data_IF_629028601430
#
_entry.id   IF_629028601430
#
_cell.length_a   1.000
_cell.length_b   1.000
_cell.length_c   1.000
_cell.angle_alpha   90.00
_cell.angle_beta   90.00
_cell.angle_gamma   90.00
#
_symmetry.space_group_name_H-M   'P 1'
#
loop_
_entity.id
_entity.type
_entity.pdbx_description
1 polymer ?
#
# COMPACT_ATOMS: atom_id res chain seq x y z
N UNK A 1 7.94 -4.41 18.05
CA UNK A 1 6.79 -3.56 17.89
C UNK A 1 5.72 -3.71 18.86
N UNK A 2 5.54 -2.82 20.31
CA UNK A 2 4.60 -2.54 20.95
C UNK A 2 3.48 -2.14 19.93
N UNK A 3 2.32 -2.02 20.15
CA UNK A 3 0.98 -1.37 20.37
C UNK A 3 1.02 0.07 19.78
N UNK A 4 1.95 0.57 20.52
CA UNK A 4 1.97 2.18 20.45
C UNK A 4 2.82 3.14 19.07
N UNK A 5 3.43 2.15 18.44
CA UNK A 5 4.02 2.04 17.18
C UNK A 5 5.78 2.17 17.58
N UNK A 6 5.77 1.92 19.00
CA UNK A 6 7.20 2.31 19.44
C UNK A 6 8.26 1.15 19.35
N UNK A 7 9.42 1.53 18.81
CA UNK A 7 10.37 0.82 18.84
C UNK A 7 11.18 0.67 20.07
N UNK A 8 11.49 -0.52 20.45
CA UNK A 8 11.74 -0.68 21.56
C UNK A 8 13.16 -1.63 22.10
N UNK A 9 14.22 -1.35 22.72
CA UNK A 9 15.54 -2.06 22.17
C UNK A 9 15.31 -3.30 23.87
N UNK A 10 14.99 -4.51 23.71
CA UNK A 10 15.07 -5.42 24.94
C UNK A 10 16.24 -6.38 25.50
N UNK A 11 16.89 -6.20 26.31
CA UNK A 11 17.47 -6.83 26.43
C UNK A 11 17.18 -7.89 27.76
N UNK A 12 17.35 -8.95 27.67
CA UNK A 12 17.10 -9.96 28.86
C UNK A 12 18.38 -10.16 30.18
N UNK A 13 18.60 -11.07 30.88
CA UNK A 13 19.22 -11.38 32.17
C UNK A 13 20.66 -12.43 31.90
N UNK A 14 20.53 -12.36 30.54
CA UNK A 14 21.67 -13.38 29.81
C UNK A 14 21.59 -14.76 30.25
N UNK A 15 22.63 -15.75 30.18
CA UNK A 15 22.65 -16.63 30.69
C UNK A 15 23.85 -16.79 31.89
N UNK A 16 23.08 -17.61 32.84
CA UNK A 16 23.65 -17.95 34.23
C UNK A 16 23.96 -19.06 34.35
N UNK A 17 25.37 -19.02 34.80
CA UNK A 17 26.23 -20.60 35.14
C UNK A 17 25.77 -20.94 36.49
N UNK A 18 24.85 -20.55 37.16
CA UNK A 18 24.31 -20.97 38.19
C UNK A 18 23.18 -22.15 38.01
N UNK A 19 23.84 -23.38 38.60
CA UNK A 19 23.10 -24.69 38.22
C UNK A 19 21.74 -24.63 39.38
N UNK A 20 20.93 -23.52 40.08
CA UNK A 20 19.61 -23.43 41.03
C UNK A 20 18.98 -22.74 40.40
N UNK A 21 19.06 -22.29 38.54
CA UNK A 21 18.27 -21.53 37.73
C UNK A 21 16.84 -22.42 37.34
N UNK A 22 16.09 -21.83 37.56
CA UNK A 22 14.45 -22.52 37.18
C UNK A 22 14.36 -22.67 35.62
N UNK A 23 14.43 -24.07 35.16
CA UNK A 23 14.04 -24.52 34.02
C UNK A 23 12.81 -24.03 33.23
N UNK A 24 12.79 -23.07 32.33
CA UNK A 24 11.56 -22.33 32.05
C UNK A 24 11.22 -23.46 30.67
N UNK A 25 9.46 -23.69 30.56
CA UNK A 25 9.39 -24.45 29.74
C UNK A 25 9.19 -23.63 28.28
N UNK A 26 9.34 -24.31 27.14
CA UNK A 26 9.89 -23.55 25.74
C UNK A 26 8.08 -23.10 25.56
N UNK A 27 7.72 -22.17 25.62
CA UNK A 27 6.07 -21.24 25.41
C UNK A 27 5.62 -21.95 24.09
N UNK A 28 6.16 -22.60 22.74
CA UNK A 28 5.35 -22.78 21.68
C UNK A 28 5.49 -24.63 21.96
N UNK A 29 5.54 -25.18 23.03
CA UNK A 29 5.42 -26.57 23.26
C UNK A 29 4.30 -26.19 24.43
N UNK A 30 4.22 -25.52 25.45
CA UNK A 30 3.18 -25.51 26.13
C UNK A 30 1.81 -24.86 25.34
N UNK A 31 2.24 -24.03 24.80
CA UNK A 31 0.81 -23.91 23.62
C UNK A 31 0.29 -24.99 23.37
N UNK A 32 0.78 -25.66 22.54
CA UNK A 32 0.20 -26.98 21.52
C UNK A 32 -0.30 -27.89 22.52
N UNK A 33 -0.39 -28.20 23.89
CA UNK A 33 -0.59 -29.01 24.67
C UNK A 33 -1.68 -28.86 25.11
N UNK A 34 -2.46 -27.62 25.18
CA UNK A 34 -3.87 -27.50 25.72
C UNK A 34 -4.77 -27.46 24.81
N UNK A 35 -5.83 -28.77 25.19
CA UNK A 35 -6.90 -28.83 24.65
C UNK A 35 -7.59 -27.80 24.04
N UNK A 36 -8.21 -27.26 23.22
CA UNK A 36 -8.71 -25.89 22.63
C UNK A 36 -7.85 -24.85 22.72
N UNK A 37 -6.80 -24.83 22.39
CA UNK A 37 -5.44 -23.57 21.92
C UNK A 37 -5.35 -23.89 20.70
N UNK A 38 -5.88 -22.66 19.71
CA UNK A 38 -5.44 -22.65 18.35
C UNK A 38 -4.17 -22.49 18.34
N UNK A 39 -3.62 -22.50 17.43
CA UNK A 39 -2.14 -22.75 16.77
C UNK A 39 -1.23 -21.19 17.59
N UNK A 40 -0.33 -21.60 17.65
CA UNK A 40 0.98 -20.31 18.73
C UNK A 40 0.57 -18.71 17.67
N UNK A 41 -0.11 -18.89 16.38
CA UNK A 41 -0.08 -17.71 15.68
C UNK A 41 -1.66 -17.00 16.44
N UNK A 42 -2.16 -17.80 16.59
CA UNK A 42 -3.37 -17.04 16.98
C UNK A 42 -3.44 -16.54 18.54
N UNK A 43 -2.09 -16.76 19.28
CA UNK A 43 -2.23 -16.76 21.15
C UNK A 43 -0.86 -15.09 20.92
N UNK A 44 -1.49 -14.00 21.25
CA UNK A 44 -0.80 -13.01 21.50
C UNK A 44 0.19 -13.61 22.83
N UNK A 45 1.18 -13.99 22.42
CA UNK A 45 2.72 -14.56 23.13
C UNK A 45 3.16 -12.84 23.49
N UNK A 46 3.19 -12.55 24.39
CA UNK A 46 3.61 -11.35 25.02
C UNK A 46 5.50 -11.48 25.08
N UNK A 47 6.10 -11.05 24.19
CA UNK A 47 7.32 -11.27 24.78
C UNK A 47 7.60 -10.84 25.75
N UNK A 48 7.46 -9.92 26.83
CA UNK A 48 7.81 -9.71 28.13
C UNK A 48 7.53 -10.60 28.81
N UNK A 49 6.54 -11.41 28.96
CA UNK A 49 6.45 -12.64 29.88
C UNK A 49 7.45 -13.72 29.77
N UNK A 50 8.34 -13.41 28.77
CA UNK A 50 9.83 -14.13 29.32
C UNK A 50 10.40 -13.84 29.51
N UNK A 51 10.83 -12.44 30.16
CA UNK A 51 12.20 -11.40 30.62
C UNK A 51 12.82 -12.35 31.42
N UNK A 52 12.88 -13.64 32.07
CA UNK A 52 13.21 -14.33 32.82
C UNK A 52 14.29 -15.96 32.25
N UNK A 53 13.70 -15.66 30.68
CA UNK A 53 14.04 -16.77 30.05
C UNK A 53 15.35 -15.98 29.56
N UNK A 54 16.48 -17.04 29.65
CA UNK A 54 18.07 -17.16 28.67
C UNK A 54 18.01 -16.73 27.57
N UNK A 55 16.74 -16.51 26.79
CA UNK A 55 17.12 -16.62 25.49
C UNK A 55 17.03 -15.17 24.45
N UNK A 56 17.09 -14.08 25.91
CA UNK A 56 17.41 -12.63 25.43
C UNK A 56 19.06 -12.59 25.81
N UNK A 57 19.67 -11.68 25.03
CA UNK A 57 21.03 -11.59 25.43
C UNK A 57 21.44 -10.54 26.46
N UNK A 58 22.30 -10.37 27.45
CA UNK A 58 22.54 -9.79 28.24
C UNK A 58 22.95 -8.38 28.09
N UNK A 59 22.42 -7.19 28.72
CA UNK A 59 22.94 -6.19 28.47
C UNK A 59 24.05 -5.70 28.24
N UNK A 60 24.89 -5.07 27.69
CA UNK A 60 25.92 -4.71 27.93
C UNK A 60 26.32 -3.56 29.37
N UNK A 61 27.20 -3.77 30.23
CA UNK A 61 27.64 -3.12 31.04
C UNK A 61 28.85 -2.12 30.67
N UNK A 62 29.01 -0.81 31.24
CA UNK A 62 29.87 -0.08 30.51
C UNK A 62 29.92 0.15 29.47
N UNK A 63 29.51 0.19 29.05
CA UNK A 63 29.80 0.42 27.00
C UNK A 63 28.82 1.50 26.27
N UNK A 64 29.21 1.80 25.38
CA UNK A 64 28.23 3.15 24.73
C UNK A 64 27.62 1.76 23.76
N UNK A 65 26.41 2.63 23.18
CA UNK A 65 25.85 1.78 22.59
C UNK A 65 25.60 2.84 21.38
N UNK A 66 25.32 2.55 19.92
CA UNK A 66 25.26 3.01 18.90
C UNK A 66 24.22 2.71 18.25
N UNK A 67 22.90 3.50 18.11
CA UNK A 67 22.17 2.35 17.25
C UNK A 67 21.33 3.46 16.01
N UNK A 68 21.74 2.66 15.42
CA UNK A 68 21.36 3.37 13.84
C UNK A 68 19.67 2.53 13.62
N UNK A 69 19.08 3.61 13.15
CA UNK A 69 17.49 3.94 13.36
C UNK A 69 17.31 4.47 11.95
N UNK A 70 15.75 4.46 11.31
CA UNK A 70 15.32 5.20 10.02
C UNK A 70 13.93 5.07 10.77
N UNK A 71 13.37 6.66 10.65
CA UNK A 71 12.22 7.31 11.11
C UNK A 71 11.45 7.57 9.79
N UNK A 72 10.07 8.07 9.78
CA UNK A 72 9.26 8.21 9.22
C UNK A 72 7.35 8.60 9.31
N UNK A 73 7.15 9.24 8.87
CA UNK A 73 5.75 9.68 8.98
C UNK A 73 4.80 8.65 7.96
N UNK A 74 5.16 8.15 7.46
CA UNK A 74 3.93 7.28 6.99
C UNK A 74 4.37 8.00 5.01
N UNK A 75 3.00 7.84 4.91
CA UNK A 75 2.15 8.73 4.00
C UNK A 75 2.48 10.32 3.36
N UNK A 76 2.38 10.60 4.76
CA UNK A 76 3.00 12.22 4.67
C UNK A 76 4.29 12.51 4.22
N UNK A 77 5.42 11.60 4.19
CA UNK A 77 6.40 11.62 3.61
C UNK A 77 6.84 11.85 2.29
N UNK A 78 5.83 11.63 1.51
CA UNK A 78 5.44 11.65 0.00
C UNK A 78 5.86 12.88 -0.29
N UNK A 79 6.60 14.12 -0.29
CA UNK A 79 6.66 15.38 -0.83
C UNK A 79 6.18 15.54 -2.35
N UNK A 80 5.41 16.50 -2.26
CA UNK A 80 4.91 17.47 -3.22
C UNK A 80 5.52 17.56 -5.00
N UNK A 81 5.39 17.73 -5.58
CA UNK A 81 6.10 18.28 -6.92
C UNK A 81 7.06 19.32 -6.63
N UNK A 82 8.02 19.99 -7.06
CA UNK A 82 8.42 21.38 -6.85
C UNK A 82 8.91 21.96 -5.34
N UNK A 83 8.64 20.98 -4.09
CA UNK A 83 8.89 21.56 -2.88
C UNK A 83 10.89 21.05 -2.55
N UNK A 84 11.87 20.34 -3.44
CA UNK A 84 12.78 20.19 -2.66
C UNK A 84 13.50 21.51 -3.52
N UNK A 85 14.11 22.28 -2.90
CA UNK A 85 14.84 23.37 -3.66
C UNK A 85 15.77 23.88 -2.54
N UNK A 86 15.66 23.32 -1.47
CA UNK A 86 16.65 23.80 -1.07
C UNK A 86 18.21 23.03 -0.57
N UNK A 87 19.16 23.50 -1.37
CA UNK A 87 20.23 22.38 -0.63
C UNK A 87 21.57 23.01 0.16
N UNK A 88 21.32 22.04 1.36
CA UNK A 88 21.80 22.12 2.90
C UNK A 88 23.50 21.98 2.61
N UNK A 89 23.72 20.58 1.66
CA UNK A 89 25.54 20.60 1.52
C UNK A 89 24.98 19.81 0.59
N UNK A 90 26.37 20.59 -0.20
CA UNK A 90 27.22 19.81 -1.69
C UNK A 90 28.53 19.19 -1.52
N UNK A 91 29.13 18.35 -1.61
CA UNK A 91 30.13 17.39 -1.42
C UNK A 91 30.70 17.74 -3.05
N UNK A 92 31.90 18.45 -3.40
CA UNK A 92 32.82 18.37 -4.53
C UNK A 92 33.98 17.82 -4.55
N UNK A 93 34.06 16.84 -5.62
CA UNK A 93 34.91 16.38 -5.66
C UNK A 93 36.16 16.98 -6.73
N UNK A 94 37.11 17.53 -5.99
CA UNK A 94 38.00 18.53 -6.22
C UNK A 94 39.26 17.89 -6.65
N UNK A 95 39.48 16.43 -6.20
CA UNK A 95 40.83 15.76 -6.71
C UNK A 95 41.32 15.58 -7.83
N UNK A 96 40.31 15.67 -8.57
CA UNK A 96 40.22 14.73 -10.22
C UNK A 96 40.90 15.86 -10.82
N UNK A 97 41.30 17.15 -10.98
CA UNK A 97 42.75 17.94 -11.85
C UNK A 97 42.64 19.21 -11.02
N UNK A 98 44.23 19.15 -11.35
CA UNK A 98 45.20 20.20 -10.28
C UNK A 98 44.91 21.69 -11.79
N UNK A 99 44.30 21.27 -13.30
CA UNK A 99 43.75 22.23 -14.21
C UNK A 99 43.10 23.33 -14.00
N UNK A 100 41.78 22.95 -12.94
CA UNK A 100 40.44 23.43 -13.47
C UNK A 100 40.85 24.75 -12.41
N UNK A 101 39.90 25.74 -13.64
CA UNK A 101 40.00 27.22 -13.05
C UNK A 101 38.97 27.43 -11.64
N UNK A 102 39.51 28.34 -10.90
CA UNK A 102 38.87 28.58 -9.76
C UNK A 102 37.65 29.22 -9.86
N UNK A 103 37.80 30.20 -10.60
CA UNK A 103 36.58 30.59 -11.56
C UNK A 103 35.46 30.27 -11.89
N UNK A 104 35.55 28.85 -12.66
CA UNK A 104 34.87 28.37 -12.70
C UNK A 104 34.17 27.16 -12.50
N UNK A 105 34.88 26.70 -10.92
CA UNK A 105 34.38 26.21 -9.93
C UNK A 105 33.14 26.93 -9.10
N UNK A 106 33.77 27.96 -8.72
CA UNK A 106 32.96 29.27 -7.85
C UNK A 106 31.37 29.91 -8.70
N UNK A 107 31.77 29.54 -10.34
CA UNK A 107 30.32 29.99 -10.87
C UNK A 107 29.30 28.47 -11.16
N UNK A 108 30.04 27.17 -10.83
CA UNK A 108 29.21 26.48 -10.58
C UNK A 108 28.42 25.54 -9.48
N UNK A 109 29.52 26.56 -8.66
CA UNK A 109 29.08 26.48 -7.16
C UNK A 109 27.65 27.02 -6.61
N UNK A 110 27.79 28.52 -7.32
CA UNK A 110 26.45 29.23 -7.23
C UNK A 110 25.30 29.36 -8.20
N UNK A 111 25.43 28.52 -9.01
CA UNK A 111 24.25 28.38 -10.18
C UNK A 111 23.33 26.81 -10.00
N UNK A 112 24.36 25.99 -9.16
CA UNK A 112 23.72 24.59 -8.67
C UNK A 112 22.24 25.07 -8.29
N UNK A 113 21.24 24.63 -8.70
CA UNK A 113 19.69 24.17 -8.34
C UNK A 113 19.48 22.85 -8.29
N UNK A 114 19.05 22.64 -7.41
CA UNK A 114 17.98 21.28 -7.10
C UNK A 114 15.94 21.39 -7.14
N UNK A 115 15.77 20.75 -7.63
CA UNK A 115 14.39 20.44 -7.62
C UNK A 115 14.03 18.87 -8.04
N UNK A 116 12.63 18.49 -7.65
CA UNK A 116 11.90 17.60 -7.55
C UNK A 116 10.74 17.71 -8.60
N UNK A 117 10.68 17.45 -9.96
CA UNK A 117 9.56 17.75 -11.01
C UNK A 117 8.49 16.55 -10.72
N UNK A 118 8.49 15.76 -10.46
CA UNK A 118 7.41 14.74 -9.85
C UNK A 118 7.25 14.30 -8.16
N UNK A 119 5.83 14.28 -7.75
CA UNK A 119 6.08 13.75 -6.29
C UNK A 119 6.28 12.82 -6.08
N UNK A 120 7.16 12.65 -4.87
CA UNK A 120 7.51 11.53 -4.38
C UNK A 120 6.35 10.80 -4.15
N UNK A 121 6.54 9.10 -4.38
CA UNK A 121 5.50 7.72 -4.01
C UNK A 121 6.26 7.02 -3.72
N UNK A 122 5.93 6.27 -2.89
CA UNK A 122 6.36 4.48 -2.06
C UNK A 122 6.79 4.63 -0.59
N UNK A 123 5.86 5.49 0.11
CA UNK A 123 5.72 5.69 1.51
C UNK A 123 4.37 5.27 1.57
N UNK A 124 4.21 4.54 2.95
CA UNK A 124 3.38 3.67 3.32
C UNK A 124 2.98 4.06 4.73
N UNK A 125 1.46 4.36 5.27
CA UNK A 125 1.55 3.98 6.49
C UNK A 125 1.86 2.74 7.42
N UNK A 126 1.77 2.55 8.55
CA UNK A 126 2.38 1.50 8.94
C UNK A 126 0.98 0.68 9.01
N UNK A 127 1.43 -0.91 8.84
CA UNK A 127 0.63 -2.09 8.87
C UNK A 127 -0.61 -2.28 10.36
N UNK A 128 -1.42 -2.71 9.60
CA UNK A 128 -1.98 -3.03 10.97
C UNK A 128 -2.09 -4.39 11.66
N UNK A 129 -2.06 -4.72 13.25
CA UNK A 129 -1.77 -5.67 13.63
C UNK A 129 -2.53 -7.31 12.31
N UNK A 130 -3.38 -6.85 12.31
CA UNK A 130 -4.32 -7.60 11.35
C UNK A 130 -3.42 -7.84 10.30
N UNK A 131 -3.28 -7.01 9.75
CA UNK A 131 -2.05 -6.58 8.06
C UNK A 131 -0.96 -7.61 8.57
N UNK A 132 -0.22 -7.13 9.35
CA UNK A 132 1.28 -8.02 10.03
C UNK A 132 1.04 -9.72 10.37
N UNK A 133 -0.21 -9.96 10.40
CA UNK A 133 -0.53 -11.47 11.12
C UNK A 133 -0.42 -11.80 9.43
N UNK A 134 -1.79 -11.48 8.44
CA UNK A 134 -1.96 -11.90 7.20
C UNK A 134 -0.78 -12.06 6.25
N UNK A 135 -0.10 -11.25 6.68
CA UNK A 135 1.31 -11.30 5.97
C UNK A 135 2.36 -12.30 6.46
N UNK A 136 2.59 -12.55 7.65
CA UNK A 136 3.13 -13.60 8.10
C UNK A 136 2.93 -14.68 7.86
N UNK A 137 1.90 -14.96 8.03
CA UNK A 137 1.36 -16.03 7.51
C UNK A 137 1.58 -16.27 6.35
N UNK A 138 0.92 -15.34 5.71
CA UNK A 138 0.99 -15.74 3.87
C UNK A 138 2.74 -15.85 3.46
N UNK A 139 3.85 -15.11 4.50
CA UNK A 139 5.34 -15.45 3.89
C UNK A 139 5.75 -16.48 4.41
N UNK A 140 5.35 -17.22 5.55
CA UNK A 140 5.56 -18.48 5.79
C UNK A 140 5.37 -19.53 4.81
N UNK A 141 4.13 -19.35 4.31
CA UNK A 141 3.22 -20.19 3.24
C UNK A 141 3.90 -20.20 2.26
N UNK A 142 5.39 -19.19 1.58
CA UNK A 142 5.77 -19.23 0.26
C UNK A 142 6.97 -19.60 0.13
N UNK A 143 7.54 -20.44 1.25
CA UNK A 143 8.76 -21.10 1.50
C UNK A 143 9.97 -20.37 0.69
N UNK A 144 9.51 -18.87 0.89
CA UNK A 144 10.80 -17.86 0.00
C UNK A 144 11.02 -18.45 -0.95
N UNK A 145 10.38 -18.28 -1.82
CA UNK A 145 10.48 -18.74 -3.44
C UNK A 145 9.05 -18.44 -3.84
N UNK A 146 9.21 -17.59 -4.75
CA UNK A 146 8.21 -17.34 -6.36
C UNK A 146 7.55 -18.12 -6.90
N UNK A 147 6.48 -18.91 -6.92
CA UNK A 147 5.87 -19.64 -7.77
C UNK A 147 4.29 -19.27 -8.45
N UNK A 148 3.75 -18.62 -7.48
CA UNK A 148 2.00 -18.38 -7.62
C UNK A 148 1.92 -17.13 -7.86
N UNK A 149 1.30 -16.22 -8.35
CA UNK A 149 0.73 -15.02 -8.24
C UNK A 149 0.54 -14.26 -7.31
N UNK A 150 -0.11 -14.95 -6.53
CA UNK A 150 -0.15 -14.44 -5.14
C UNK A 150 1.17 -14.66 -4.12
N UNK A 151 2.00 -15.28 -4.26
CA UNK A 151 3.65 -15.49 -3.92
C UNK A 151 4.30 -14.06 -4.11
N UNK A 152 3.96 -13.86 -5.28
CA UNK A 152 4.70 -12.55 -6.31
C UNK A 152 3.72 -10.95 -5.27
N UNK A 153 2.55 -11.38 -5.22
CA UNK A 153 1.79 -10.02 -4.42
C UNK A 153 2.63 -9.91 -3.62
N UNK A 154 2.46 -11.13 -2.51
CA UNK A 154 2.90 -10.98 -1.01
C UNK A 154 4.26 -10.34 -0.65
N UNK A 155 5.05 -11.12 -1.83
CA UNK A 155 6.97 -10.36 -1.57
C UNK A 155 6.70 -8.66 -1.81
N UNK A 156 5.51 -8.34 -3.24
CA UNK A 156 5.81 -7.12 -2.86
C UNK A 156 5.48 -6.61 -1.82
N UNK A 157 4.61 -6.69 -1.38
CA UNK A 157 4.04 -6.22 -0.25
C UNK A 157 4.78 -5.91 0.99
N UNK A 158 5.65 -7.19 1.16
CA UNK A 158 6.86 -7.70 2.07
C UNK A 158 8.50 -6.49 1.69
N UNK A 159 8.18 -6.49 0.92
CA UNK A 159 9.69 -5.26 0.38
C UNK A 159 9.98 -4.43 1.33
N UNK A 160 10.97 -4.79 1.94
CA UNK A 160 11.56 -3.27 3.29
C UNK A 160 10.73 -1.87 2.89
N UNK A 161 10.53 -1.15 3.91
CA UNK A 161 10.16 0.30 3.43
C UNK A 161 11.19 1.06 3.18
N UNK A 162 12.61 0.71 3.78
CA UNK A 162 13.94 1.81 3.20
C UNK A 162 14.11 1.76 1.28
N UNK A 163 13.19 0.88 0.29
CA UNK A 163 13.66 0.46 -0.64
C UNK A 163 12.00 1.23 -1.40
N UNK A 164 11.47 1.82 -0.87
CA UNK A 164 10.12 2.09 -0.84
C UNK A 164 8.66 0.98 -0.45
N UNK A 165 7.65 1.56 -0.89
CA UNK A 165 6.30 0.35 -0.75
C UNK A 165 5.77 0.41 -1.58
N UNK A 166 5.01 -0.30 -2.15
CA UNK A 166 3.58 -0.76 -2.77
C UNK A 166 2.75 -0.48 -2.59
N UNK A 167 1.54 0.17 -2.69
CA UNK A 167 0.01 0.34 -2.21
C UNK A 167 -0.86 -0.69 -2.64
N UNK A 168 -0.68 -1.03 -4.19
CA UNK A 168 -1.36 -1.82 -4.58
C UNK A 168 -0.86 -2.54 -5.59
N UNK A 169 -0.58 -3.62 -5.74
CA UNK A 169 0.04 -4.95 -6.43
C UNK A 169 -1.54 -5.97 -7.04
N UNK A 170 -0.64 -6.45 -8.60
CA UNK A 170 -1.80 -7.09 -8.85
C UNK A 170 -0.82 -7.99 -10.33
N UNK A 171 -0.35 -8.73 -10.88
CA UNK A 171 0.44 -9.58 -11.88
C UNK A 171 -0.95 -10.49 -12.62
N UNK A 172 -0.16 -10.31 -13.75
CA UNK A 172 -0.34 -11.18 -15.10
C UNK A 172 0.28 -11.71 -15.42
N UNK A 173 0.07 -13.37 -16.05
CA UNK A 173 1.30 -13.06 -17.69
C UNK A 173 0.89 -12.39 -18.77
N UNK A 174 2.25 -12.52 -19.64
CA UNK A 174 2.21 -11.69 -20.40
C UNK A 174 1.26 -11.85 -21.82
N UNK A 175 0.79 -13.13 -22.20
CA UNK A 175 -0.39 -14.29 -22.88
C UNK A 175 -1.59 -13.30 -22.37
N UNK A 176 -1.68 -12.99 -21.21
CA UNK A 176 -3.17 -12.41 -21.02
C UNK A 176 -3.66 -11.27 -21.61
N UNK A 177 -2.50 -10.74 -21.94
CA UNK A 177 -2.89 -9.14 -22.47
C UNK A 177 -3.97 -8.86 -23.71
N UNK A 178 -4.76 -7.51 -23.71
CA UNK A 178 -5.37 -7.74 -24.69
C UNK A 178 -5.19 -7.76 -25.92
N UNK A 179 -5.44 -8.68 -27.78
CA UNK A 179 -4.89 -8.49 -28.59
C UNK A 179 -5.20 -7.22 -28.93
N UNK A 180 -5.52 -6.24 -28.70
CA UNK A 180 -5.00 -4.59 -29.24
C UNK A 180 -3.39 -4.65 -29.10
N UNK A 181 -2.69 -5.53 -28.13
CA UNK A 181 -1.31 -4.52 -27.97
C UNK A 181 -0.75 -6.02 -29.10
N UNK A 182 -0.95 -6.80 -29.75
CA UNK A 182 -0.36 -8.03 -30.56
C UNK A 182 -0.77 -7.68 -31.82
N UNK A 183 -0.83 -6.05 -32.25
CA UNK A 183 -0.80 -5.39 -33.60
C UNK A 183 0.42 -4.80 -33.34
N UNK A 184 1.46 -5.11 -32.60
CA UNK A 184 2.89 -4.69 -33.06
C UNK A 184 3.61 -6.19 -32.46
N UNK A 185 4.32 -6.11 -33.69
CA UNK A 185 5.37 -7.24 -33.86
C UNK A 185 5.65 -8.23 -32.66
N UNK A 186 5.13 -8.24 -31.53
CA UNK A 186 5.91 -8.42 -30.09
C UNK A 186 5.11 -10.25 -30.15
N UNK A 187 5.78 -10.86 -30.00
CA UNK A 187 5.42 -12.17 -29.52
C UNK A 187 4.62 -12.35 -27.86
N UNK A 188 4.56 -12.58 -27.28
CA UNK A 188 3.82 -12.80 -25.85
C UNK A 188 4.89 -14.42 -25.62
N UNK A 189 5.01 -14.04 -24.41
CA UNK A 189 6.31 -14.55 -23.92
C UNK A 189 5.53 -15.23 -22.78
N UNK A 190 5.06 -16.58 -22.77
CA UNK A 190 4.78 -17.68 -21.76
C UNK A 190 5.20 -17.34 -20.59
N UNK A 191 6.16 -17.01 -20.19
CA UNK A 191 7.49 -16.86 -19.09
C UNK A 191 7.37 -15.56 -18.59
N UNK A 192 7.26 -14.68 -19.30
CA UNK A 192 6.97 -13.33 -18.98
C UNK A 192 5.83 -13.04 -18.07
N UNK A 193 5.82 -12.20 -16.83
CA UNK A 193 5.03 -11.78 -16.13
C UNK A 193 4.99 -10.29 -16.34
N UNK A 194 3.75 -9.93 -16.05
CA UNK A 194 3.41 -8.26 -16.24
C UNK A 194 2.76 -7.77 -14.86
N UNK A 195 3.73 -7.10 -13.69
CA UNK A 195 3.33 -7.09 -12.38
C UNK A 195 2.59 -5.16 -12.36
N UNK A 196 1.86 -5.10 -12.17
CA UNK A 196 1.37 -3.66 -12.28
C UNK A 196 1.17 -3.48 -10.81
N UNK A 197 1.48 -2.11 -10.56
CA UNK A 197 1.85 -1.80 -9.16
C UNK A 197 1.03 -0.17 -9.00
N UNK A 198 0.95 0.35 -7.96
CA UNK A 198 0.46 1.85 -7.79
C UNK A 198 0.97 2.02 -6.38
N UNK A 199 1.57 3.29 -6.01
CA UNK A 199 2.12 3.72 -4.89
C UNK A 199 0.92 5.11 -3.99
N UNK A 200 0.90 5.47 -3.19
CA UNK A 200 0.11 6.30 -2.47
C UNK A 200 0.91 7.78 -2.81
N UNK A 201 0.45 8.98 -3.00
CA UNK A 201 0.89 10.33 -2.61
C UNK A 201 0.87 10.43 -1.57
N UNK A 202 0.56 12.10 -1.47
CA UNK A 202 0.95 12.33 0.54
C UNK A 202 -0.32 12.45 0.90
N UNK A 203 -1.06 12.77 0.10
CA UNK A 203 -2.53 12.74 0.49
C UNK A 203 -3.48 11.44 0.77
N UNK A 204 -2.34 10.14 0.56
CA UNK A 204 -3.31 8.94 0.58
C UNK A 204 -4.14 8.14 -0.79
N UNK A 205 -3.83 9.35 -1.84
CA UNK A 205 -4.47 8.77 -3.15
C UNK A 205 -3.59 7.78 -4.21
N UNK A 206 -4.06 7.35 -4.96
CA UNK A 206 -3.24 6.87 -5.89
C UNK A 206 -2.43 7.12 -7.13
N UNK A 207 -1.02 6.97 -6.85
CA UNK A 207 -0.31 7.38 -7.95
C UNK A 207 0.24 6.01 -8.84
N UNK A 208 1.06 6.32 -9.80
CA UNK A 208 2.44 5.91 -10.28
C UNK A 208 3.41 6.01 -9.64
N UNK A 209 4.08 4.50 -9.49
CA UNK A 209 5.42 4.26 -8.81
C UNK A 209 5.97 5.13 -9.38
N UNK A 210 7.46 5.59 -8.89
CA UNK A 210 8.44 6.26 -9.19
C UNK A 210 9.93 5.43 -10.25
N UNK A 211 10.59 5.73 -10.86
CA UNK A 211 11.24 4.66 -11.36
C UNK A 211 12.08 3.87 -10.42
N UNK A 212 12.85 4.03 -9.21
CA UNK A 212 13.87 3.79 -8.82
C UNK A 212 12.84 2.54 -7.53
N UNK A 213 11.71 3.25 -7.14
CA UNK A 213 11.29 1.89 -6.21
C UNK A 213 10.64 1.00 -7.39
N UNK A 214 10.61 1.07 -8.63
CA UNK A 214 9.95 0.18 -9.20
C UNK A 214 11.54 -0.94 -10.10
N UNK A 215 12.34 -0.05 -9.70
CA UNK A 215 13.92 -1.17 -9.57
C UNK A 215 14.35 -1.42 -8.26
N UNK A 216 14.10 -0.87 -7.13
CA UNK A 216 14.20 -1.72 -5.98
C UNK A 216 13.11 -2.90 -5.69
N UNK A 217 11.95 -2.78 -6.10
CA UNK A 217 10.89 -3.80 -6.64
C UNK A 217 11.74 -5.01 -7.45
N UNK A 218 12.27 -4.96 -8.33
CA UNK A 218 12.46 -5.55 -9.21
C UNK A 218 13.99 -6.41 -8.81
N UNK A 219 14.72 -5.39 -8.70
CA UNK A 219 16.36 -6.24 -8.04
C UNK A 219 15.50 -7.18 -6.02
N UNK A 220 14.35 -6.30 -5.94
CA UNK A 220 14.19 -7.40 -4.74
C UNK A 220 13.49 -8.69 -4.89
N UNK A 221 12.69 -8.49 -5.77
CA UNK A 221 11.87 -9.52 -6.74
C UNK A 221 12.75 -10.83 -7.04
N UNK A 222 13.76 -10.60 -8.02
CA UNK A 222 15.06 -11.23 -8.08
C UNK A 222 15.84 -12.41 -7.48
N UNK A 223 15.46 -11.71 -6.22
CA UNK A 223 16.35 -12.75 -5.07
C UNK A 223 15.37 -14.02 -4.92
N UNK A 224 13.91 -14.04 -4.97
CA UNK A 224 13.10 -15.16 -4.58
C UNK A 224 12.51 -15.69 -5.92
N UNK A 225 12.52 -15.13 -7.12
CA UNK A 225 12.09 -15.79 -8.44
C UNK A 225 13.32 -16.45 -8.78
N UNK A 226 12.15 -17.76 -9.80
CA UNK A 226 12.87 -19.10 -10.20
C UNK A 226 13.52 -18.41 -11.85
N UNK A 227 14.18 -19.15 -11.16
CA UNK A 227 15.29 -18.51 -13.11
C UNK A 227 14.40 -18.19 -14.21
N UNK A 228 13.62 -19.45 -14.42
CA UNK A 228 13.17 -19.04 -16.12
C UNK A 228 12.61 -17.48 -16.12
N UNK A 229 11.47 -17.51 -14.92
CA UNK A 229 10.50 -16.13 -14.75
C UNK A 229 11.41 -15.37 -14.88
N UNK A 230 10.47 -14.31 -15.48
CA UNK A 230 10.87 -12.85 -16.14
C UNK A 230 9.34 -11.91 -15.36
N UNK A 231 9.53 -10.55 -14.47
CA UNK A 231 8.55 -9.66 -14.38
C UNK A 231 9.31 -9.05 -14.92
N UNK A 232 8.14 -7.70 -15.22
CA UNK A 232 8.03 -6.60 -16.05
C UNK A 232 7.00 -5.89 -15.04
N UNK A 233 7.78 -4.71 -14.45
CA UNK A 233 6.95 -4.01 -13.64
C UNK A 233 6.41 -2.60 -14.60
N UNK A 234 4.95 -2.42 -14.10
CA UNK A 234 4.05 -1.25 -14.69
C UNK A 234 3.47 -0.43 -14.09
N UNK A 235 2.90 0.29 -14.37
CA UNK A 235 2.07 1.39 -13.64
C UNK A 235 0.54 0.61 -14.21
N UNK A 236 -0.59 0.53 -13.01
CA UNK A 236 -1.95 0.23 -13.24
C UNK A 236 -2.75 1.59 -13.69
N UNK A 237 -3.46 0.99 -14.44
CA UNK A 237 -4.55 2.39 -14.46
C UNK A 237 -5.65 3.13 -13.32
N UNK A 238 -5.64 3.75 -13.32
CA UNK A 238 -6.29 4.59 -11.98
C UNK A 238 -7.72 5.11 -13.01
N UNK A 239 -8.71 4.62 -12.69
CA UNK A 239 -10.26 5.33 -13.02
C UNK A 239 -11.12 5.73 -12.11
N UNK A 240 -10.68 7.09 -11.90
CA UNK A 240 -11.79 7.81 -10.98
C UNK A 240 -12.98 8.16 -11.38
N UNK A 241 -13.66 7.57 -10.69
CA UNK A 241 -15.48 7.73 -10.37
C UNK A 241 -15.74 9.05 -9.46
N UNK A 242 -17.25 9.09 -9.70
CA UNK A 242 -17.97 9.74 -8.80
C UNK A 242 -19.22 9.20 -8.66
N UNK A 243 -19.91 9.33 -7.39
CA UNK A 243 -21.06 8.69 -7.35
C UNK A 243 -21.92 9.56 -7.09
N UNK A 244 -23.17 9.53 -7.30
CA UNK A 244 -24.38 11.06 -7.48
C UNK A 244 -25.67 9.83 -7.10
N UNK A 245 -26.06 9.97 -5.83
CA UNK A 245 -27.30 9.09 -5.34
C UNK A 245 -28.53 9.51 -4.64
N UNK A 246 -29.73 8.72 -5.01
CA UNK A 246 -30.93 9.71 -4.12
C UNK A 246 -31.05 8.82 -3.28
N UNK A 247 -32.12 9.01 -2.06
CA UNK A 247 -32.70 8.24 -1.39
C UNK A 247 -33.95 8.92 -0.75
N UNK A 248 -34.70 8.53 -0.23
CA UNK A 248 -36.23 8.73 0.48
C UNK A 248 -35.64 8.20 2.00
N UNK A 249 -36.08 9.78 2.36
CA UNK A 249 -35.69 9.43 4.38
C UNK A 249 -36.95 9.04 4.91
N UNK A 250 -37.11 8.34 6.04
CA UNK A 250 -38.28 7.99 7.06
C UNK A 250 -38.73 9.00 7.46
N UNK A 251 -39.97 8.99 7.70
CA UNK A 251 -40.57 10.76 8.18
C UNK A 251 -40.10 11.14 9.47
N UNK A 252 -40.03 9.92 10.37
CA UNK A 252 -39.53 10.19 11.79
C UNK A 252 -37.81 10.94 12.02
N UNK A 253 -37.05 10.69 10.87
CA UNK A 253 -35.62 11.01 10.55
C UNK A 253 -35.35 12.15 10.30
N UNK A 254 -34.01 13.13 10.56
CA UNK A 254 -33.88 13.67 9.92
C UNK A 254 -33.01 13.99 8.76
N UNK A 255 -33.31 14.95 7.53
CA UNK A 255 -33.28 14.07 5.92
C UNK A 255 -31.68 14.54 5.89
N UNK A 256 -30.92 16.08 6.55
CA UNK A 256 -29.65 16.26 6.19
C UNK A 256 -28.90 15.37 7.14
N UNK A 257 -29.36 14.81 8.46
CA UNK A 257 -28.19 14.00 9.43
C UNK A 257 -27.88 12.43 8.39
N UNK A 258 -29.53 11.91 8.04
CA UNK A 258 -29.21 10.86 7.08
C UNK A 258 -28.85 10.44 5.98
N UNK A 259 -28.63 12.05 5.02
CA UNK A 259 -27.79 11.94 4.14
C UNK A 259 -26.41 11.98 4.37
N UNK A 260 -25.95 12.77 5.66
CA UNK A 260 -24.24 12.81 5.88
C UNK A 260 -23.93 11.23 6.55
N UNK A 261 -24.87 10.02 6.96
CA UNK A 261 -24.62 9.01 7.03
C UNK A 261 -24.46 8.37 6.15
N UNK A 262 -24.91 8.55 5.18
CA UNK A 262 -25.31 7.87 4.13
C UNK A 262 -23.87 8.17 3.08
N UNK A 263 -23.34 9.47 3.05
CA UNK A 263 -22.40 9.82 2.26
C UNK A 263 -20.71 9.24 2.96
N UNK A 264 -20.75 9.50 4.31
CA UNK A 264 -19.70 8.50 5.29
C UNK A 264 -19.61 7.36 5.02
N UNK A 265 -21.56 6.46 4.84
CA UNK A 265 -21.04 5.10 4.66
C UNK A 265 -20.11 4.90 3.23
N UNK A 266 -20.75 5.30 2.62
CA UNK A 266 -20.26 5.41 0.78
C UNK A 266 -18.20 5.71 0.97
N UNK A 267 -18.20 6.38 1.47
CA UNK A 267 -16.59 7.36 2.22
C UNK A 267 -15.96 6.09 2.47
N UNK A 268 -16.42 5.35 3.58
CA UNK A 268 -15.94 4.02 3.94
C UNK A 268 -15.68 2.60 2.88
N UNK A 269 -17.42 2.71 1.88
CA UNK A 269 -17.12 1.50 1.33
C UNK A 269 -16.08 1.63 0.34
N UNK A 270 -16.03 2.98 -0.30
CA UNK A 270 -15.17 2.96 -1.63
C UNK A 270 -13.46 3.84 -1.10
N UNK A 271 -13.21 3.48 0.34
CA UNK A 271 -11.78 3.19 1.04
C UNK A 271 -11.02 2.71 -0.06
N UNK A 272 -9.88 3.57 -0.02
CA UNK A 272 -8.80 2.86 -0.81
C UNK A 272 -8.01 1.74 -0.35
N UNK A 273 -8.00 1.50 0.68
CA UNK A 273 -7.23 0.37 1.44
C UNK A 273 -7.81 -0.64 1.04
N UNK A 274 -9.52 -0.64 0.96
CA UNK A 274 -10.20 -1.78 0.68
C UNK A 274 -10.35 -2.34 -0.62
N UNK A 275 -10.22 -1.17 -2.05
CA UNK A 275 -10.42 -1.51 -3.34
C UNK A 275 -9.14 -2.42 -3.71
N UNK A 276 -9.24 -3.27 -4.54
CA UNK A 276 -7.79 -3.73 -5.43
C UNK A 276 -8.56 -3.60 -6.88
N UNK A 277 -7.12 -4.16 -7.79
CA UNK A 277 -6.73 -3.76 -8.95
C UNK A 277 -7.55 -4.85 -9.54
N UNK A 278 -8.33 -4.70 -10.43
CA UNK A 278 -9.22 -5.23 -11.38
C UNK A 278 -10.12 -5.86 -10.47
N UNK A 279 -10.86 -5.02 -9.51
CA UNK A 279 -12.09 -5.66 -8.52
C UNK A 279 -13.11 -4.65 -8.90
N UNK A 280 -14.47 -5.44 -10.05
CA UNK A 280 -15.58 -4.51 -9.95
C UNK A 280 -16.48 -4.19 -9.31
N UNK A 281 -16.95 -3.01 -9.67
CA UNK A 281 -18.71 -2.39 -8.54
C UNK A 281 -19.56 -3.12 -8.95
N UNK A 282 -19.87 -3.49 -7.47
CA UNK A 282 -21.49 -4.11 -7.39
C UNK A 282 -22.08 -3.09 -7.70
N UNK A 283 -23.49 -2.61 -8.14
CA UNK A 283 -23.97 -1.54 -7.50
C UNK A 283 -24.74 -2.24 -6.66
N UNK A 284 -25.58 -2.96 -6.63
CA UNK A 284 -26.28 -3.55 -5.55
C UNK A 284 -25.84 -3.53 -4.04
N UNK A 285 -24.12 -3.68 -4.09
CA UNK A 285 -23.64 -3.67 -2.50
C UNK A 285 -24.06 -2.13 -2.16
N UNK A 286 -23.19 -1.23 -3.28
CA UNK A 286 -23.96 0.50 -3.07
C UNK A 286 -25.33 0.35 -2.36
N UNK A 287 -25.82 0.10 -3.32
CA UNK A 287 -27.31 0.37 -2.84
C UNK A 287 -27.53 -0.24 -1.22
N UNK A 288 -27.22 -1.39 -1.48
CA UNK A 288 -27.31 -3.02 0.02
C UNK A 288 -26.64 -1.14 0.77
N UNK A 289 -25.41 -0.80 0.87
CA UNK A 289 -24.58 -0.04 1.72
C UNK A 289 -25.56 1.29 2.43
N UNK A 290 -26.41 1.63 1.23
CA UNK A 290 -27.08 2.61 1.85
C UNK A 290 -28.58 1.93 2.29
N UNK A 291 -28.88 1.11 2.12
CA UNK A 291 -30.76 0.94 2.78
C UNK A 291 -30.40 0.14 4.25
N UNK A 292 -29.16 -0.50 4.11
CA UNK A 292 -28.59 -0.34 5.33
C UNK A 292 -28.64 0.80 6.65
N UNK A 293 -28.31 1.95 6.14
CA UNK A 293 -27.97 3.15 7.03
C UNK A 293 -29.32 3.66 7.72
N UNK A 294 -29.39 3.95 8.90
CA UNK A 294 -30.42 4.45 9.88
C UNK A 294 -31.44 5.13 9.64
N UNK A 295 -32.33 5.12 9.33
CA UNK A 295 -33.40 6.68 8.58
C UNK A 295 -33.39 6.68 7.17
N UNK A 296 -32.79 5.47 6.24
CA UNK A 296 -33.05 5.64 4.85
C UNK A 296 -34.74 4.90 4.93
N UNK A 297 -35.53 4.92 3.94
CA UNK A 297 -36.62 4.43 3.53
C UNK A 297 -36.34 3.51 2.15
N UNK A 298 -35.87 4.07 1.77
CA UNK A 298 -35.35 3.25 0.35
C UNK A 298 -34.26 4.14 -0.53
N UNK A 299 -33.77 3.39 -1.42
CA UNK A 299 -32.41 3.86 -2.41
C UNK A 299 -33.29 3.79 -3.85
N UNK A 300 -33.70 5.41 -4.13
CA UNK A 300 -34.48 5.83 -5.43
C UNK A 300 -33.21 5.45 -6.62
N UNK A 301 -31.88 5.94 -6.61
CA UNK A 301 -30.97 5.70 -7.56
C UNK A 301 -29.78 6.09 -7.28
N UNK A 302 -28.70 5.68 -8.31
CA UNK A 302 -27.48 5.16 -7.88
C UNK A 302 -26.73 4.89 -9.47
N UNK A 303 -26.12 6.23 -9.38
CA UNK A 303 -25.27 6.75 -10.97
C UNK A 303 -23.82 7.04 -10.25
N UNK A 304 -23.20 6.35 -11.36
CA UNK A 304 -21.65 6.16 -11.32
C UNK A 304 -21.10 6.97 -12.30
N UNK A 305 -20.27 7.86 -12.63
CA UNK A 305 -19.44 8.75 -13.54
C UNK A 305 -17.89 8.69 -13.59
N UNK A 306 -17.33 8.55 -14.57
CA UNK A 306 -16.35 8.88 -14.73
C UNK A 306 -15.52 9.80 -14.56
N UNK A 307 -14.29 10.63 -13.84
CA UNK A 307 -13.64 11.97 -13.86
C UNK A 307 -12.07 11.67 -14.55
N UNK A 308 -12.25 12.52 -15.07
CA UNK A 308 -10.76 12.17 -16.30
C UNK A 308 -9.94 13.73 -16.58
N UNK A 309 -10.60 14.53 -16.05
CA UNK A 309 -9.94 15.99 -16.32
C UNK A 309 -8.77 16.09 -15.39
N UNK A 310 -7.62 16.25 -16.31
CA UNK A 310 -6.52 16.09 -15.56
C UNK A 310 -5.84 17.65 -15.14
N UNK A 311 -6.59 19.23 -15.42
CA UNK A 311 -6.84 20.43 -14.91
C UNK A 311 -7.55 20.27 -13.40
N UNK A 312 -8.47 19.27 -13.16
CA UNK A 312 -9.47 19.45 -11.92
C UNK A 312 -8.47 18.28 -10.82
N UNK A 313 -7.14 17.55 -11.33
CA UNK A 313 -6.09 17.04 -10.53
C UNK A 313 -6.58 14.77 -10.48
N UNK A 314 -7.57 14.65 -11.50
CA UNK A 314 -8.29 13.41 -11.55
C UNK A 314 -7.22 12.71 -12.74
N UNK A 315 -6.94 11.48 -12.82
CA UNK A 315 -6.23 10.88 -14.11
C UNK A 315 -6.51 11.12 -15.10
N UNK A 316 -6.04 11.17 -16.40
CA UNK A 316 -6.34 11.05 -17.65
C UNK A 316 -7.06 10.25 -18.27
N UNK A 317 -7.40 9.15 -17.77
CA UNK A 317 -7.92 7.93 -17.93
C UNK A 317 -9.38 8.17 -18.46
N UNK A 318 -9.42 8.05 -19.63
CA UNK A 318 -11.21 7.92 -20.15
C UNK A 318 -11.50 6.77 -19.95
N UNK A 319 -12.39 6.08 -19.40
CA UNK A 319 -13.24 4.68 -19.11
C UNK A 319 -14.81 5.09 -19.34
N UNK A 320 -15.44 4.01 -20.38
CA UNK A 320 -16.89 4.13 -20.76
C UNK A 320 -17.26 3.27 -19.52
N UNK A 321 -18.31 3.96 -18.82
CA UNK A 321 -19.13 3.11 -17.63
C UNK A 321 -20.07 2.18 -17.83
N UNK A 322 -20.86 3.04 -19.07
CA UNK A 322 -22.54 2.68 -19.72
C UNK A 322 -21.98 0.88 -20.64
N UNK A 323 -20.47 1.02 -21.44
CA UNK A 323 -20.46 0.04 -21.90
C UNK A 323 -19.59 -1.09 -21.28
N UNK A 324 -19.37 -0.96 -20.20
CA UNK A 324 -18.21 -1.55 -18.90
C UNK A 324 -19.11 -2.42 -18.12
N UNK A 325 -20.50 -1.91 -18.22
CA UNK A 325 -21.81 -1.75 -16.97
C UNK A 325 -22.13 -3.34 -17.70
N UNK A 326 -22.57 -4.72 -16.74
CA UNK A 326 -23.36 -5.78 -17.45
C UNK A 326 -24.11 -6.28 -16.11
N UNK A 327 -25.45 -6.28 -16.40
CA UNK A 327 -25.99 -7.18 -15.22
C UNK A 327 -26.08 -6.09 -14.26
N UNK A 328 -25.87 -4.63 -14.16
CA UNK A 328 -25.53 -4.23 -12.39
C UNK A 328 -24.17 -4.22 -11.98
N UNK A 329 -23.27 -4.58 -12.74
CA UNK A 329 -21.46 -4.76 -12.23
C UNK A 329 -21.39 -4.45 -13.72
N UNK A 330 -20.17 -3.51 -12.97
CA UNK A 330 -18.97 -2.47 -13.89
C UNK A 330 -17.81 -3.53 -13.93
N UNK A 331 -17.57 -3.73 -14.88
CA UNK A 331 -16.33 -4.15 -14.94
C UNK A 331 -15.01 -3.43 -15.09
N UNK A 332 -13.83 -3.97 -14.83
CA UNK A 332 -12.68 -2.97 -14.81
C UNK A 332 -12.40 -3.07 -16.22
N UNK A 333 -11.49 -2.53 -16.75
CA UNK A 333 -10.56 -2.82 -18.47
C UNK A 333 -10.23 -3.93 -18.47
N UNK A 334 -9.73 -4.37 -19.49
CA UNK A 334 -8.40 -5.76 -20.17
C UNK A 334 -7.44 -5.46 -19.47
N UNK A 335 -6.92 -4.21 -19.38
CA UNK A 335 -5.58 -3.89 -18.84
C UNK A 335 -5.76 -3.60 -17.35
N UNK A 336 -5.20 -4.51 -16.89
CA UNK A 336 -5.21 -4.00 -15.22
C UNK A 336 -5.49 -2.70 -14.35
N UNK A 337 -6.95 -2.46 -14.09
CA UNK A 337 -6.97 -0.79 -13.28
C UNK A 337 -7.63 -1.76 -12.38
N UNK A 338 -7.89 0.19 -11.66
CA UNK A 338 -8.34 0.10 -9.97
C UNK A 338 -9.43 1.70 -10.35
N UNK A 339 -10.84 1.26 -9.80
CA UNK A 339 -11.28 2.30 -9.67
C UNK A 339 -11.10 2.81 -8.05
N UNK A 340 -10.78 4.32 -8.11
CA UNK A 340 -10.88 5.44 -7.08
C UNK A 340 -11.83 6.75 -7.13
N UNK A 341 -12.18 6.86 -5.91
CA UNK A 341 -13.04 7.99 -5.47
C UNK A 341 -12.03 8.77 -4.78
N UNK A 342 -11.71 9.59 -6.12
CA UNK A 342 -10.10 10.44 -5.61
C UNK A 342 -10.49 11.42 -4.43
N UNK A 343 -11.76 12.18 -4.65
CA UNK A 343 -12.02 13.84 -3.42
C UNK A 343 -13.57 13.45 -3.18
N UNK A 344 -13.21 11.99 -1.92
CA UNK A 344 -14.60 11.64 -1.69
C UNK A 344 -15.81 12.88 -1.14
N UNK A 345 -15.24 13.69 -0.86
CA UNK A 345 -15.94 15.40 -0.50
C UNK A 345 -16.65 15.99 -1.80
N UNK A 346 -16.20 15.76 -2.57
CA UNK A 346 -16.78 16.19 -3.97
C UNK A 346 -16.83 15.34 -4.79
N UNK A 347 -16.73 14.00 -4.93
CA UNK A 347 -17.42 13.05 -5.83
C UNK A 347 -17.86 12.11 -5.27
N UNK A 348 -18.42 11.95 -3.97
CA UNK A 348 -19.74 11.26 -3.59
C UNK A 348 -20.86 12.39 -3.33
N UNK A 349 -22.00 12.71 -4.22
CA UNK A 349 -23.01 13.28 -3.42
C UNK A 349 -24.46 13.11 -3.87
N UNK A 350 -25.23 13.23 -2.70
CA UNK A 350 -26.58 12.70 -2.19
C UNK A 350 -27.62 14.14 -2.52
N UNK A 351 -28.90 13.46 -2.97
CA UNK A 351 -30.41 14.18 -2.34
C UNK A 351 -31.27 13.12 -1.69
N UNK A 352 -31.94 13.88 -0.88
CA UNK A 352 -33.00 13.76 -0.31
C UNK A 352 -34.06 13.83 -1.46
N UNK A 353 -34.81 12.37 -1.54
CA UNK A 353 -36.62 12.87 -2.79
C UNK A 353 -37.28 12.44 -1.87
N UNK A 354 -38.70 13.58 -1.49
CA UNK A 354 -39.59 13.26 -1.02
C UNK A 354 -40.39 12.99 -1.67
N UNK A 355 -41.41 11.62 -1.16
CA UNK A 355 -42.79 11.01 -2.03
C UNK A 355 -43.98 11.91 -1.59
#
# INVERSE_FOLDING_TARGET
>A
LRSDNKLELQFGPGISDNNDEEIVPNPDNVGNGLAGFRRAVDVDIDPSNFLYTRTYGQAPANTTLTVSYTTGNGVTDNVAPNVLTEINFVEYNEDINSNINASTVNFVKTTLAANNATAAAGAKTADTLQDIKNNALANFATQNRLVTREDYIIRAYSMPAKYGSVAKAYIVPDDQLSQQEYQSTRVPNPLAMNMYVLGFNESKQLVGLNQAVKENLKTYLDHYRILTDAVNIKDAFIINIAVDFEIAVLSNYNSNETLLKCINALKSFFDVDKWQINQPIIKSDITTTLANVTGVQSVVSVAISNKFDTAFGYSGNVYDLTTATKNGIIYPSLDPSIFEVKFPNRDIKGRVVNY
#
